data_IF_455656574008
#
_entry.id   IF_455656574008
#
_cell.length_a   1.000
_cell.length_b   1.000
_cell.length_c   1.000
_cell.angle_alpha   90.00
_cell.angle_beta   90.00
_cell.angle_gamma   90.00
#
_symmetry.space_group_name_H-M   'P 1'
#
loop_
_entity.id
_entity.type
_entity.pdbx_description
1 polymer ?
#
# COMPACT_ATOMS: atom_id res chain seq x y z
N UNK A 1 9.39 -10.18 -3.29
CA UNK A 1 8.56 -9.01 -3.18
C UNK A 1 8.17 -8.67 -2.08
N UNK A 2 8.12 -7.25 -1.49
CA UNK A 2 7.93 -6.61 -0.11
C UNK A 2 6.37 -6.88 0.37
N UNK A 3 5.51 -7.76 1.37
CA UNK A 3 4.26 -7.57 1.50
C UNK A 3 3.75 -6.50 2.55
N UNK A 4 3.07 -5.47 2.36
CA UNK A 4 2.74 -4.55 3.76
C UNK A 4 1.22 -5.23 4.14
N UNK A 5 1.11 -4.96 5.31
CA UNK A 5 -0.74 -5.35 6.15
C UNK A 5 -1.33 -3.46 5.95
N UNK A 6 -2.44 -3.58 5.08
CA UNK A 6 -3.23 -2.31 5.34
C UNK A 6 -4.59 -2.28 6.73
N UNK A 7 -3.99 -1.79 7.96
CA UNK A 7 -4.88 -1.44 8.72
C UNK A 7 -5.90 -0.61 8.70
N UNK A 8 -6.51 -0.98 7.61
CA UNK A 8 -7.57 -0.03 7.75
C UNK A 8 -9.17 -1.06 6.71
N UNK A 9 -10.10 -0.45 6.37
CA UNK A 9 -11.41 -1.26 5.90
C UNK A 9 -10.57 -1.45 4.32
N UNK A 10 -11.25 -2.48 3.76
CA UNK A 10 -11.37 -2.90 2.23
C UNK A 10 -11.97 -1.61 1.52
N UNK A 11 -12.37 -0.81 1.81
CA UNK A 11 -13.34 0.18 1.42
C UNK A 11 -12.49 1.56 0.99
N UNK A 12 -11.59 1.75 2.40
CA UNK A 12 -10.53 2.74 2.12
C UNK A 12 -9.87 2.64 1.25
N UNK A 13 -9.15 0.97 0.82
CA UNK A 13 -8.15 0.88 -0.05
C UNK A 13 -8.98 1.08 -1.40
N UNK A 14 -10.07 0.67 -1.97
CA UNK A 14 -10.43 0.61 -3.32
C UNK A 14 -10.76 2.38 -3.15
N UNK A 15 -11.00 3.66 -2.14
CA UNK A 15 -10.67 4.65 -2.54
C UNK A 15 -9.31 5.39 -2.64
N UNK A 16 -8.63 4.63 -1.89
CA UNK A 16 -7.08 5.07 -2.15
C UNK A 16 -6.81 4.80 -3.69
N UNK A 17 -7.18 3.46 -4.35
CA UNK A 17 -6.87 3.26 -5.63
C UNK A 17 -7.82 4.27 -6.52
N UNK A 18 -8.49 4.62 -6.32
CA UNK A 18 -9.75 5.55 -7.56
C UNK A 18 -10.90 4.69 -7.73
N UNK A 19 -10.95 3.46 -7.12
CA UNK A 19 -11.60 2.39 -7.37
C UNK A 19 -13.47 2.73 -6.64
N UNK A 20 -14.42 2.29 -7.97
CA UNK A 20 -15.42 2.70 -6.28
C UNK A 20 -16.14 1.24 -5.67
N UNK A 21 -15.17 0.35 -5.97
CA UNK A 21 -15.57 -0.88 -5.37
C UNK A 21 -14.59 -1.08 -4.15
N UNK A 22 -15.12 -2.52 -3.32
CA UNK A 22 -14.20 -2.94 -2.50
C UNK A 22 -12.48 -3.71 -2.56
N UNK A 23 -11.75 -3.43 -2.73
CA UNK A 23 -10.50 -3.90 -2.93
C UNK A 23 -10.16 -4.53 -1.51
N UNK A 24 -9.56 -5.88 -1.92
CA UNK A 24 -8.55 -6.79 0.02
C UNK A 24 -7.04 -6.88 -0.61
N UNK A 25 -6.47 -7.04 -1.94
CA UNK A 25 -5.66 -6.95 -2.29
C UNK A 25 -5.00 -5.83 -3.02
N UNK A 26 -3.27 -5.72 -3.32
CA UNK A 26 -3.40 -4.66 -4.57
C UNK A 26 -1.59 -5.09 -4.96
N UNK A 27 -1.16 -5.32 -6.05
CA UNK A 27 0.00 -5.64 -6.37
C UNK A 27 0.76 -4.45 -6.94
N UNK A 28 1.65 -3.62 -6.76
CA UNK A 28 2.19 -2.66 -7.32
C UNK A 28 3.56 -3.25 -7.96
N UNK A 29 3.69 -3.39 -9.44
CA UNK A 29 4.49 -3.82 -10.05
C UNK A 29 5.51 -3.22 -10.75
N UNK A 30 5.37 -1.79 -10.27
CA UNK A 30 6.62 -0.44 -10.76
C UNK A 30 7.36 0.19 -9.65
N UNK A 31 7.06 -0.43 -8.34
CA UNK A 31 7.68 0.00 -7.10
C UNK A 31 8.93 -0.50 -7.26
N UNK A 32 10.18 -0.01 -7.08
CA UNK A 32 11.72 -0.55 -6.86
C UNK A 32 11.25 -1.05 -5.13
N UNK A 33 11.94 -2.19 -4.79
CA UNK A 33 12.67 -2.49 -3.71
C UNK A 33 13.54 -1.08 -2.58
N UNK A 34 13.76 -0.06 -3.13
CA UNK A 34 14.31 0.40 -2.70
C UNK A 34 13.70 1.67 -1.93
N UNK A 35 12.84 1.47 -3.06
CA UNK A 35 11.92 3.17 -2.89
C UNK A 35 10.88 2.71 -1.61
N UNK A 36 10.56 1.36 -1.73
CA UNK A 36 9.44 0.38 -0.72
C UNK A 36 10.21 0.66 0.80
N UNK A 37 11.32 0.48 0.90
CA UNK A 37 12.25 0.56 2.10
C UNK A 37 12.36 1.67 2.31
N UNK A 38 12.31 3.02 1.55
CA UNK A 38 12.87 4.16 1.98
C UNK A 38 11.28 4.90 2.70
N UNK A 39 10.04 4.49 2.24
CA UNK A 39 8.98 4.86 2.26
C UNK A 39 8.52 4.41 3.94
N UNK A 40 8.82 2.86 3.99
CA UNK A 40 9.00 2.13 5.28
C UNK A 40 9.59 2.92 6.39
N UNK A 41 10.99 3.15 5.84
CA UNK A 41 11.49 4.09 7.45
C UNK A 41 11.25 5.47 7.74
N UNK A 42 10.70 6.17 6.52
CA UNK A 42 10.12 7.52 6.85
C UNK A 42 9.15 7.49 7.65
N UNK A 43 7.96 6.48 7.56
CA UNK A 43 7.25 5.93 8.20
C UNK A 43 7.02 5.59 10.01
N UNK A 44 8.69 4.80 9.97
CA UNK A 44 8.75 3.99 10.94
C UNK A 44 9.41 5.51 12.38
N UNK A 45 10.26 6.70 10.98
CA UNK A 45 10.89 7.55 12.00
C UNK A 45 9.92 8.62 11.93
N UNK A 46 8.61 8.75 12.26
CA UNK A 46 7.22 9.80 12.72
C UNK A 46 7.31 8.91 13.51
#
# INVERSE_FOLDING_TARGET
>A
MPLLHFNDTSVTLGKLCGLQFRVSAISLNSLSATNVQAIIKEYETK
#
